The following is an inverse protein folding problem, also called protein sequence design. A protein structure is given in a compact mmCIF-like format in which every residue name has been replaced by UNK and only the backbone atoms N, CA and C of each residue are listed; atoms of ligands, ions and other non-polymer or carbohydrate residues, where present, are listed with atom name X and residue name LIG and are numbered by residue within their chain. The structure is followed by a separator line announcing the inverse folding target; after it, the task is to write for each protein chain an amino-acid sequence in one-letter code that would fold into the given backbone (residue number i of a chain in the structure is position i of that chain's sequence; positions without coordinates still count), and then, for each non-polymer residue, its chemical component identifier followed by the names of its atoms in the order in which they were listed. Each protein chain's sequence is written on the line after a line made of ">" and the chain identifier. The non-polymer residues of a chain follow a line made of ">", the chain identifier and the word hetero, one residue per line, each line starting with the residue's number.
data_IF_884963383378
#
_entry.id   IF_884963383378
#
_cell.length_a   1.000
_cell.length_b   1.000
_cell.length_c   1.000
_cell.angle_alpha   90.00
_cell.angle_beta   90.00
_cell.angle_gamma   90.00
#
_symmetry.space_group_name_H-M   'P 1'
#
loop_
_entity.id
_entity.type
_entity.pdbx_description
1 polymer ?
#
# COMPACT_ATOMS: atom_id res chain seq x y z
N UNK A 1 -22.56 -3.04 -42.88
CA UNK A 1 -21.52 -3.86 -42.50
C UNK A 1 -21.12 -3.10 -41.16
N UNK A 2 -21.24 -3.32 -40.13
CA UNK A 2 -20.87 -2.63 -39.03
C UNK A 2 -19.73 -2.09 -38.59
N UNK A 3 -18.86 -1.39 -37.71
CA UNK A 3 -17.75 -0.80 -37.90
C UNK A 3 -17.20 -1.53 -36.41
N UNK A 4 -18.35 -2.54 -35.74
CA UNK A 4 -17.45 -3.02 -34.58
C UNK A 4 -16.56 -4.57 -35.24
N UNK A 5 -16.55 -4.87 -36.43
CA UNK A 5 -15.79 -5.84 -36.62
C UNK A 5 -14.16 -5.28 -36.81
N UNK A 6 -14.27 -3.94 -37.92
CA UNK A 6 -12.53 -3.86 -37.81
C UNK A 6 -12.24 -3.26 -36.71
N UNK A 7 -12.57 -2.97 -35.68
CA UNK A 7 -11.59 -2.82 -33.97
C UNK A 7 -11.62 -3.55 -33.80
N UNK A 8 -12.05 -5.23 -33.80
CA UNK A 8 -11.56 -6.07 -33.33
C UNK A 8 -10.60 -6.49 -34.18
N UNK A 9 -10.39 -6.63 -35.13
CA UNK A 9 -8.91 -7.02 -36.22
C UNK A 9 -7.84 -6.23 -35.79
N UNK A 10 -7.79 -4.72 -34.98
CA UNK A 10 -6.80 -4.35 -34.96
C UNK A 10 -6.13 -4.19 -33.56
N UNK A 11 -7.25 -4.66 -32.51
CA UNK A 11 -6.58 -5.22 -31.51
C UNK A 11 -6.67 -6.75 -30.91
N UNK A 12 -6.67 -7.50 -31.61
CA UNK A 12 -6.39 -8.98 -30.89
C UNK A 12 -6.02 -9.82 -32.60
N UNK A 13 -6.02 -9.28 -33.90
CA UNK A 13 -5.51 -9.97 -34.97
C UNK A 13 -5.97 -11.19 -35.49
N UNK A 14 -7.04 -11.44 -34.86
CA UNK A 14 -8.04 -12.89 -35.31
C UNK A 14 -9.48 -12.02 -35.24
N UNK A 15 -10.27 -12.66 -36.52
CA UNK A 15 -11.71 -12.29 -36.31
C UNK A 15 -12.42 -13.92 -35.27
N UNK A 16 -13.91 -12.87 -34.20
CA UNK A 16 -14.61 -14.06 -33.57
C UNK A 16 -15.15 -15.45 -34.36
N UNK A 17 -14.12 -16.66 -34.16
CA UNK A 17 -15.25 -17.89 -34.89
C UNK A 17 -15.52 -18.73 -33.04
N UNK A 18 -16.69 -18.50 -33.41
CA UNK A 18 -17.67 -19.14 -32.35
C UNK A 18 -17.23 -20.85 -32.24
N UNK A 19 -16.92 -21.35 -31.12
CA UNK A 19 -16.48 -22.45 -30.70
C UNK A 19 -16.20 -22.90 -29.51
N UNK A 20 -15.56 -21.50 -28.65
CA UNK A 20 -14.10 -21.72 -27.70
C UNK A 20 -14.78 -21.37 -26.23
N UNK A 21 -15.99 -21.10 -26.00
CA UNK A 21 -16.32 -19.74 -25.22
C UNK A 21 -16.75 -20.35 -23.90
N UNK A 22 -16.76 -21.81 -23.26
CA UNK A 22 -16.91 -22.39 -22.00
C UNK A 22 -15.45 -22.85 -21.63
N UNK A 23 -14.84 -23.52 -22.73
CA UNK A 23 -13.26 -23.35 -21.86
C UNK A 23 -12.71 -22.17 -21.72
N UNK A 24 -12.68 -21.57 -22.02
CA UNK A 24 -11.81 -20.26 -21.41
C UNK A 24 -12.95 -19.48 -20.49
N UNK A 25 -13.90 -19.32 -20.28
CA UNK A 25 -14.85 -18.90 -18.81
C UNK A 25 -14.92 -19.81 -18.02
N UNK A 26 -14.14 -20.90 -18.00
CA UNK A 26 -14.06 -22.14 -16.73
C UNK A 26 -12.42 -21.66 -16.49
N UNK A 27 -12.34 -21.63 -17.35
CA UNK A 27 -10.05 -21.42 -16.98
C UNK A 27 -9.73 -20.09 -16.15
N UNK A 28 -11.23 -19.20 -16.70
CA UNK A 28 -10.60 -17.62 -16.10
C UNK A 28 -11.31 -17.76 -14.54
N UNK A 29 -12.34 -18.56 -14.95
CA UNK A 29 -12.88 -18.89 -13.62
C UNK A 29 -12.02 -19.47 -12.19
N UNK A 30 -11.05 -20.36 -12.60
CA UNK A 30 -10.16 -21.93 -12.20
C UNK A 30 -8.78 -20.72 -11.95
N UNK A 31 -8.80 -19.46 -13.28
CA UNK A 31 -7.69 -18.87 -12.39
C UNK A 31 -7.99 -18.18 -11.52
N UNK A 32 -9.40 -17.26 -11.71
CA UNK A 32 -9.82 -16.21 -10.51
C UNK A 32 -9.79 -16.81 -9.15
N UNK A 33 -10.16 -18.22 -9.42
CA UNK A 33 -10.38 -18.80 -7.91
C UNK A 33 -8.52 -18.98 -7.11
N UNK A 34 -7.74 -19.51 -8.20
CA UNK A 34 -6.29 -19.59 -8.14
C UNK A 34 -5.37 -18.76 -7.74
N UNK A 35 -5.92 -17.14 -8.25
CA UNK A 35 -5.42 -16.24 -7.72
C UNK A 35 -5.78 -16.05 -6.39
N UNK A 36 -7.33 -16.01 -5.89
CA UNK A 36 -7.89 -15.67 -5.13
C UNK A 36 -7.09 -16.34 -3.90
N UNK A 37 -7.22 -17.83 -4.08
CA UNK A 37 -6.23 -18.54 -3.23
C UNK A 37 -4.75 -18.22 -3.19
N UNK A 38 -4.63 -17.77 -3.42
CA UNK A 38 -2.63 -17.59 -3.98
C UNK A 38 -2.48 -15.83 -3.28
N UNK A 39 -4.04 -15.28 -3.39
CA UNK A 39 -3.69 -13.46 -3.19
C UNK A 39 -3.82 -13.31 -1.33
N UNK A 40 -4.54 -14.54 -0.85
CA UNK A 40 -4.33 -14.75 0.66
C UNK A 40 -2.63 -14.52 1.25
N UNK A 41 -1.82 -15.09 0.51
CA UNK A 41 -0.99 -15.33 1.70
C UNK A 41 0.46 -13.82 1.23
N UNK A 42 -0.24 -13.22 0.21
CA UNK A 42 0.68 -11.84 0.61
C UNK A 42 0.75 -10.82 1.44
N UNK A 43 -0.80 -11.36 2.25
CA UNK A 43 -1.24 -10.35 2.69
C UNK A 43 -1.28 -10.67 5.08
N UNK A 44 -0.26 -11.76 5.16
CA UNK A 44 -0.33 -12.70 6.38
C UNK A 44 0.58 -12.86 7.07
N UNK A 45 1.55 -11.86 7.02
CA UNK A 45 2.90 -11.57 7.80
C UNK A 45 3.14 -10.92 8.60
N UNK A 46 1.89 -10.62 9.11
CA UNK A 46 0.91 -9.13 9.98
C UNK A 46 0.42 -9.54 11.20
N UNK A 47 -0.72 -10.17 10.45
CA UNK A 47 -1.94 -10.65 11.48
C UNK A 47 -1.84 -11.35 13.23
N UNK A 48 -0.59 -11.85 12.86
CA UNK A 48 -0.68 -12.78 14.45
C UNK A 48 -0.30 -11.59 15.37
N UNK A 49 0.49 -10.36 14.91
CA UNK A 49 1.00 -9.35 15.96
C UNK A 49 0.27 -8.00 15.78
N UNK A 50 -1.20 -7.90 14.68
CA UNK A 50 -2.00 -7.16 14.47
C UNK A 50 -0.60 -5.41 13.77
N UNK A 51 0.66 -6.13 13.48
CA UNK A 51 1.57 -5.22 12.78
C UNK A 51 1.47 -5.60 11.48
N UNK A 52 1.58 -4.58 10.52
CA UNK A 52 1.27 -4.56 9.18
C UNK A 52 2.66 -3.62 8.15
N UNK A 53 3.24 -4.25 7.57
CA UNK A 53 4.23 -3.42 7.51
C UNK A 53 5.58 -2.62 8.01
N UNK A 54 5.97 -4.01 8.77
CA UNK A 54 7.26 -3.34 9.70
C UNK A 54 8.52 -2.76 8.94
N UNK A 55 8.68 -1.48 8.92
CA UNK A 55 10.25 -1.31 8.04
C UNK A 55 11.46 -0.32 9.03
N UNK A 56 12.28 -0.81 9.32
CA UNK A 56 13.74 0.18 9.39
C UNK A 56 14.58 0.59 8.42
N UNK A 57 14.74 1.70 8.60
CA UNK A 57 15.48 3.41 8.08
C UNK A 57 16.00 3.85 9.20
N UNK A 58 16.90 4.40 8.55
CA UNK A 58 17.74 5.59 8.88
C UNK A 58 17.65 7.43 8.42
N UNK A 59 17.36 7.85 8.95
CA UNK A 59 16.36 8.84 8.60
C UNK A 59 17.64 10.04 9.39
N UNK A 60 17.65 11.25 8.50
CA UNK A 60 18.57 12.85 8.92
C UNK A 60 19.89 12.36 8.60
N UNK A 61 20.43 13.71 8.84
CA UNK A 61 22.29 13.91 8.22
C UNK A 61 23.01 14.59 9.66
N UNK A 62 24.43 14.02 9.48
CA UNK A 62 25.25 14.75 10.92
C UNK A 62 24.36 14.33 11.71
N UNK A 63 24.62 15.05 12.92
CA UNK A 63 23.87 14.95 14.75
C UNK A 63 22.82 14.99 14.75
N UNK A 64 21.94 14.67 13.43
CA UNK A 64 20.39 14.65 13.75
C UNK A 64 20.28 13.10 12.69
N UNK A 65 21.29 12.44 12.70
CA UNK A 65 21.14 11.24 12.46
C UNK A 65 20.15 9.99 13.31
N UNK A 66 18.95 9.60 12.73
CA UNK A 66 18.37 8.44 13.33
C UNK A 66 18.13 7.27 13.34
N UNK A 67 18.26 6.31 13.92
CA UNK A 67 17.43 5.03 13.51
C UNK A 67 15.99 4.79 13.62
N UNK A 68 14.97 4.57 12.91
CA UNK A 68 13.80 4.53 12.64
C UNK A 68 13.31 3.60 12.74
N UNK A 69 12.49 3.21 13.05
CA UNK A 69 11.33 1.43 13.00
C UNK A 69 10.00 2.41 12.70
N UNK A 70 9.56 1.89 11.57
CA UNK A 70 7.81 1.82 11.25
C UNK A 70 6.94 0.78 10.44
N UNK A 71 5.72 1.20 11.53
CA UNK A 71 4.93 0.23 10.97
C UNK A 71 3.73 0.77 10.42
N UNK A 72 2.33 -0.41 10.83
CA UNK A 72 1.12 0.14 10.93
C UNK A 72 0.01 -0.81 11.67
N UNK A 73 -0.12 -0.03 12.63
CA UNK A 73 -0.87 -1.07 14.21
C UNK A 73 -2.70 -1.10 14.10
N UNK A 74 -3.36 -0.29 12.40
CA UNK A 74 -4.48 -0.74 12.50
C UNK A 74 -4.52 0.24 10.54
N UNK A 75 -5.59 -0.29 10.12
CA UNK A 75 -5.84 0.26 8.58
C UNK A 75 -5.84 1.72 8.56
N UNK A 76 -4.44 2.49 8.20
CA UNK A 76 -4.40 4.07 8.04
C UNK A 76 -4.06 4.81 9.08
N UNK A 77 -3.48 3.83 10.69
CA UNK A 77 -2.98 4.08 11.47
C UNK A 77 -1.41 3.86 11.67
N UNK A 78 -0.63 4.29 11.01
CA UNK A 78 0.91 4.58 11.25
C UNK A 78 1.61 5.01 12.62
N UNK A 79 2.34 4.28 12.61
CA UNK A 79 3.57 4.50 13.68
C UNK A 79 4.73 4.90 13.52
N UNK A 80 5.47 5.65 13.69
CA UNK A 80 7.53 5.28 14.00
C UNK A 80 7.60 5.75 15.01
N UNK A 81 9.15 5.13 15.50
CA UNK A 81 9.75 5.23 16.63
C UNK A 81 11.02 5.19 16.18
N UNK A 82 11.41 6.52 16.01
CA UNK A 82 12.84 6.91 15.94
C UNK A 82 13.74 7.60 17.16
N UNK A 83 14.96 6.58 17.13
CA UNK A 83 16.43 7.36 18.49
C UNK A 83 17.13 7.63 17.33
N UNK A 84 17.78 8.75 17.85
CA UNK A 84 18.83 9.70 17.73
C UNK A 84 20.15 8.80 17.62
N UNK A 85 21.05 8.74 16.68
CA UNK A 85 21.96 7.52 16.64
C UNK A 85 23.62 8.11 17.47
N UNK A 86 23.41 9.79 17.40
CA UNK A 86 23.94 10.90 18.69
C UNK A 86 23.76 11.41 19.56
N UNK A 87 22.70 11.91 20.31
CA UNK A 87 21.98 12.77 20.61
C UNK A 87 20.92 11.47 21.69
N UNK A 88 21.16 10.18 21.09
CA UNK A 88 20.13 9.65 21.69
C UNK A 88 18.32 10.30 22.26
N UNK A 89 17.78 11.30 21.41
CA UNK A 89 17.11 11.32 21.26
C UNK A 89 15.76 10.80 20.75
N UNK A 90 14.90 10.15 21.44
CA UNK A 90 13.59 9.43 21.08
C UNK A 90 12.48 10.16 20.48
N UNK A 91 12.05 10.15 19.41
CA UNK A 91 10.71 10.51 18.87
C UNK A 91 9.54 9.59 18.26
N UNK A 92 8.84 9.63 18.96
CA UNK A 92 7.11 8.74 18.66
C UNK A 92 6.28 9.67 17.50
N UNK A 93 6.39 9.38 16.32
CA UNK A 93 5.33 9.96 15.26
C UNK A 93 4.31 9.02 15.31
N UNK A 94 3.27 9.33 15.38
CA UNK A 94 1.31 9.14 15.37
C UNK A 94 0.98 9.62 13.57
N UNK A 95 0.88 8.21 12.61
CA UNK A 95 -0.01 9.24 11.58
C UNK A 95 -1.22 8.64 11.42
N UNK A 96 -2.47 9.14 11.56
CA UNK A 96 -3.79 8.31 11.26
C UNK A 96 -4.20 9.18 9.93
N UNK A 97 -5.12 8.38 8.88
CA UNK A 97 -5.99 9.20 7.61
C UNK A 97 -6.80 8.96 7.76
N UNK A 98 -7.51 10.31 8.28
CA UNK A 98 -8.94 10.28 8.77
C UNK A 98 -9.96 10.49 7.62
N UNK A 99 -9.34 10.53 6.17
CA UNK A 99 -10.13 11.06 5.05
C UNK A 99 -9.31 10.47 4.52
N UNK A 100 -9.34 10.38 2.77
CA UNK A 100 -8.41 11.07 1.67
C UNK A 100 -8.12 12.06 1.16
N UNK A 101 -6.80 12.16 1.62
CA UNK A 101 -6.35 13.26 1.27
C UNK A 101 -5.85 13.90 2.64
N UNK A 102 -6.70 13.50 3.75
CA UNK A 102 -6.85 14.31 5.14
C UNK A 102 -5.89 13.48 5.98
N UNK A 103 -4.49 13.95 6.24
CA UNK A 103 -4.04 13.24 7.58
C UNK A 103 -3.87 14.23 8.45
N UNK A 104 -4.05 13.52 9.96
CA UNK A 104 -3.61 13.58 11.20
C UNK A 104 -1.99 13.34 11.51
N UNK A 105 -1.30 13.86 11.85
CA UNK A 105 0.33 13.61 12.51
C UNK A 105 0.18 14.27 14.26
N UNK A 106 0.75 13.61 14.58
CA UNK A 106 0.91 13.63 16.62
C UNK A 106 2.59 13.28 16.42
N UNK A 107 3.68 14.15 16.60
CA UNK A 107 4.94 14.04 16.95
C UNK A 107 5.61 13.80 18.40
N UNK A 108 6.36 13.16 19.00
CA UNK A 108 6.67 13.48 20.00
C UNK A 108 7.69 13.15 20.77
N UNK A 109 8.72 13.72 20.70
CA UNK A 109 10.01 13.79 21.21
C UNK A 109 10.46 14.59 22.19
N UNK A 110 11.57 15.87 21.40
CA UNK A 110 12.21 16.78 22.59
C UNK A 110 10.86 17.80 22.76
N UNK A 111 10.27 18.02 21.16
CA UNK A 111 9.14 19.12 21.16
C UNK A 111 7.62 18.10 20.90
N UNK A 112 6.68 18.62 21.22
CA UNK A 112 5.25 17.57 20.46
C UNK A 112 4.68 18.60 19.80
N UNK A 113 3.84 18.32 19.16
CA UNK A 113 3.31 18.48 18.10
C UNK A 113 2.23 17.60 17.32
N UNK A 114 1.09 18.65 17.14
CA UNK A 114 -0.12 18.04 16.78
C UNK A 114 -0.60 18.87 15.10
N UNK A 115 -0.50 18.38 14.25
CA UNK A 115 -0.75 18.86 12.59
C UNK A 115 -1.69 17.92 11.96
N UNK A 116 -2.61 18.75 11.27
CA UNK A 116 -3.27 17.84 10.18
C UNK A 116 -2.77 18.66 8.74
N UNK A 117 -2.81 17.21 7.76
CA UNK A 117 -2.16 17.64 6.44
C UNK A 117 -2.80 17.33 5.37
N UNK A 118 -3.46 18.41 4.82
CA UNK A 118 -4.03 17.81 3.44
C UNK A 118 -3.75 18.17 2.14
N UNK A 119 -3.41 16.73 0.89
CA UNK A 119 -2.47 17.13 0.32
C UNK A 119 -3.97 17.47 -0.92
N UNK A 120 -3.66 18.21 -1.64
CA UNK A 120 -4.05 18.49 -3.07
C UNK A 120 -3.44 17.87 -4.81
N UNK A 121 -4.26 17.62 -5.08
CA UNK A 121 -3.55 17.08 -6.85
C UNK A 121 -4.24 17.80 -7.65
N UNK A 122 -3.08 18.25 -8.85
CA UNK A 122 -2.96 19.15 -9.50
C UNK A 122 -3.67 17.96 -11.00
#
# INVERSE_FOLDING_TARGET
>A
MSQQEALSYLLRGQGLSSGQSDSAAMTSMLIGLGVAQSGQVVGKIGETFGVSNLALDTEGVGDSSQVVVSGYVLPGLQVKYGVGIFDSLATLTLRYRLMPKLYMEAVSGVDQALDLLYQFEF
#
